data_IF_662804038958
#
_entry.id   IF_662804038958
#
_cell.length_a   1.000
_cell.length_b   1.000
_cell.length_c   1.000
_cell.angle_alpha   90.00
_cell.angle_beta   90.00
_cell.angle_gamma   90.00
#
_symmetry.space_group_name_H-M   'P 1'
#
loop_
_entity.id
_entity.type
_entity.pdbx_description
1 polymer ?
#
# COMPACT_ATOMS: atom_id res chain seq x y z
N UNK A 1 -69.48 -53.76 26.88
CA UNK A 1 -68.69 -53.33 25.75
C UNK A 1 -68.44 -54.68 24.65
N UNK A 2 -68.64 -54.58 23.63
CA UNK A 2 -68.67 -55.76 23.23
C UNK A 2 -67.03 -55.81 22.23
N UNK A 3 -66.85 -56.87 21.71
CA UNK A 3 -65.69 -57.53 21.24
C UNK A 3 -65.39 -56.37 20.01
N UNK A 4 -66.49 -55.78 19.69
CA UNK A 4 -65.52 -54.55 18.30
C UNK A 4 -65.73 -53.56 18.73
N UNK A 5 -66.05 -53.23 19.80
CA UNK A 5 -66.12 -51.61 20.68
C UNK A 5 -64.22 -51.81 20.65
N UNK A 6 -63.94 -53.10 21.50
CA UNK A 6 -62.53 -53.18 22.03
C UNK A 6 -61.62 -52.89 21.14
N UNK A 7 -62.02 -53.76 19.78
CA UNK A 7 -61.30 -53.98 18.23
C UNK A 7 -60.80 -52.59 17.51
N UNK A 8 -62.46 -51.63 17.66
CA UNK A 8 -62.42 -50.12 17.04
C UNK A 8 -61.58 -49.37 17.84
N UNK A 9 -61.03 -49.41 19.39
CA UNK A 9 -60.55 -48.37 20.42
C UNK A 9 -59.15 -49.41 20.29
N UNK A 10 -58.71 -50.06 20.09
CA UNK A 10 -57.14 -50.51 19.96
C UNK A 10 -56.71 -50.14 18.77
N UNK A 11 -57.51 -50.32 17.11
CA UNK A 11 -57.40 -49.08 16.29
C UNK A 11 -57.33 -48.01 15.59
N UNK A 12 -58.22 -46.69 16.79
CA UNK A 12 -57.85 -45.83 17.00
C UNK A 12 -56.62 -45.33 17.85
N UNK A 13 -56.48 -46.36 18.64
CA UNK A 13 -54.76 -45.80 19.92
C UNK A 13 -53.74 -45.98 18.22
N UNK A 14 -54.04 -47.13 17.49
CA UNK A 14 -52.75 -47.61 16.45
C UNK A 14 -52.67 -46.34 15.78
N UNK A 15 -53.43 -45.65 15.33
CA UNK A 15 -53.93 -44.48 14.25
C UNK A 15 -53.43 -43.33 15.15
N UNK A 16 -53.52 -43.10 16.10
CA UNK A 16 -52.67 -42.25 17.08
C UNK A 16 -51.23 -42.40 17.64
N UNK A 17 -50.84 -43.47 17.83
CA UNK A 17 -49.76 -43.60 17.85
C UNK A 17 -48.64 -43.44 16.97
N UNK A 18 -49.27 -44.03 15.50
CA UNK A 18 -48.54 -43.75 14.10
C UNK A 18 -48.32 -42.44 13.79
N UNK A 19 -49.56 -42.02 14.27
CA UNK A 19 -49.61 -40.27 13.97
C UNK A 19 -48.81 -39.27 15.11
N UNK A 20 -48.65 -39.71 15.80
CA UNK A 20 -47.20 -39.13 17.02
C UNK A 20 -46.10 -40.06 16.61
N UNK A 21 -45.74 -41.16 16.42
CA UNK A 21 -44.31 -41.35 15.12
C UNK A 21 -44.31 -40.47 14.59
N UNK A 22 -44.96 -40.21 14.05
CA UNK A 22 -45.32 -39.51 12.00
C UNK A 22 -45.07 -37.60 12.71
N UNK A 23 -45.59 -37.41 13.57
CA UNK A 23 -45.13 -36.08 13.46
C UNK A 23 -43.80 -35.66 14.87
N UNK A 24 -43.47 -36.66 15.29
CA UNK A 24 -42.19 -36.59 16.06
C UNK A 24 -40.99 -37.13 15.28
N UNK A 25 -41.09 -37.52 14.15
CA UNK A 25 -40.34 -37.52 13.24
C UNK A 25 -39.86 -36.84 11.97
N UNK A 26 -41.23 -36.32 11.84
CA UNK A 26 -41.35 -34.48 11.32
C UNK A 26 -40.70 -33.58 12.04
N UNK A 27 -41.00 -33.37 13.29
CA UNK A 27 -40.50 -32.77 14.00
C UNK A 27 -38.27 -32.31 14.53
N UNK A 28 -38.00 -33.80 14.53
CA UNK A 28 -36.87 -34.15 14.46
C UNK A 28 -36.59 -33.34 12.90
N UNK A 29 -36.67 -34.04 12.13
CA UNK A 29 -35.88 -33.63 10.52
C UNK A 29 -36.24 -32.27 10.67
N UNK A 30 -37.10 -31.71 11.00
CA UNK A 30 -37.23 -30.08 10.71
C UNK A 30 -35.76 -29.28 11.94
N UNK A 31 -35.82 -30.11 12.81
CA UNK A 31 -34.98 -29.13 13.78
C UNK A 31 -33.48 -29.42 12.99
N UNK A 32 -33.19 -30.88 12.72
CA UNK A 32 -31.76 -31.55 11.69
C UNK A 32 -31.46 -30.78 10.89
N UNK A 33 -32.85 -30.02 9.65
CA UNK A 33 -32.78 -29.15 8.80
C UNK A 33 -32.77 -28.01 9.13
N UNK A 34 -32.67 -26.88 10.37
CA UNK A 34 -32.78 -25.96 10.79
C UNK A 34 -31.39 -25.69 11.21
N UNK A 35 -30.53 -26.65 11.91
CA UNK A 35 -29.32 -26.80 12.51
C UNK A 35 -28.44 -26.61 11.17
N UNK A 36 -29.09 -27.41 9.93
CA UNK A 36 -27.91 -27.39 9.56
C UNK A 36 -27.52 -26.04 8.56
N UNK A 37 -28.91 -25.53 8.61
CA UNK A 37 -29.63 -24.24 7.46
C UNK A 37 -28.70 -23.23 8.49
N UNK A 38 -28.80 -23.07 10.00
CA UNK A 38 -27.82 -22.28 10.63
C UNK A 38 -26.86 -22.42 10.64
N UNK A 39 -25.87 -23.43 10.16
CA UNK A 39 -24.59 -23.83 10.35
C UNK A 39 -23.96 -23.52 8.74
N UNK A 40 -24.69 -23.78 7.60
CA UNK A 40 -24.31 -23.10 6.64
C UNK A 40 -24.35 -21.78 6.48
N UNK A 41 -25.18 -20.86 7.29
CA UNK A 41 -24.98 -19.59 7.58
C UNK A 41 -24.04 -19.11 7.92
N UNK A 42 -23.70 -19.60 9.28
CA UNK A 42 -22.21 -19.57 10.00
C UNK A 42 -20.73 -19.08 8.98
N UNK A 43 -21.36 -20.76 8.43
CA UNK A 43 -20.02 -20.86 7.09
C UNK A 43 -19.90 -19.64 6.51
N UNK A 44 -20.93 -19.25 5.56
CA UNK A 44 -21.04 -18.43 4.84
C UNK A 44 -20.24 -16.57 5.44
N UNK A 45 -21.37 -16.67 6.79
CA UNK A 45 -20.70 -15.45 7.34
C UNK A 45 -19.08 -15.26 7.44
N UNK A 46 -18.43 -16.61 8.05
CA UNK A 46 -16.99 -16.81 8.01
C UNK A 46 -16.06 -16.05 6.80
N UNK A 47 -16.96 -17.09 5.62
CA UNK A 47 -16.01 -17.36 4.43
C UNK A 47 -15.98 -15.69 4.02
N UNK A 48 -16.85 -14.82 4.46
CA UNK A 48 -17.40 -13.57 4.12
C UNK A 48 -16.18 -12.61 4.63
N UNK A 49 -16.13 -12.84 6.01
CA UNK A 49 -14.94 -12.11 7.21
C UNK A 49 -14.25 -12.45 6.85
N UNK A 50 -13.69 -13.43 6.21
CA UNK A 50 -11.96 -13.77 5.68
C UNK A 50 -11.87 -13.07 4.50
N UNK A 51 -12.72 -13.29 3.36
CA UNK A 51 -12.65 -12.64 2.04
C UNK A 51 -12.60 -10.88 2.92
N UNK A 52 -13.46 -10.55 3.29
CA UNK A 52 -13.02 -8.71 3.92
C UNK A 52 -11.55 -8.62 4.85
N UNK A 53 -11.41 -9.23 5.27
CA UNK A 53 -9.93 -9.29 5.90
C UNK A 53 -9.10 -9.17 4.79
N UNK A 54 -8.97 -10.61 4.07
CA UNK A 54 -7.87 -10.47 3.06
C UNK A 54 -7.88 -9.17 2.01
N UNK A 55 -9.17 -8.68 1.31
CA UNK A 55 -9.15 -7.67 1.10
C UNK A 55 -8.43 -6.51 1.83
N UNK A 56 -9.09 -5.95 2.71
CA UNK A 56 -8.43 -4.94 3.58
C UNK A 56 -6.92 -5.32 4.19
N UNK A 57 -6.22 -6.07 4.65
CA UNK A 57 -4.75 -6.61 4.16
C UNK A 57 -3.98 -6.52 2.89
N UNK A 58 -4.39 -6.70 1.89
CA UNK A 58 -4.28 -6.30 0.25
C UNK A 58 -4.16 -5.00 0.32
N UNK A 59 -5.32 -4.11 0.46
CA UNK A 59 -5.34 -2.69 0.65
C UNK A 59 -4.07 -2.04 1.23
N UNK A 60 -3.64 -2.42 2.53
CA UNK A 60 -3.34 -1.89 3.21
C UNK A 60 -1.67 -2.19 2.35
N UNK A 61 -1.76 -2.87 2.19
CA UNK A 61 -0.28 -3.56 1.57
C UNK A 61 0.11 -2.80 0.67
N UNK A 62 -1.10 -2.74 -0.39
CA UNK A 62 -1.04 -1.80 -1.80
C UNK A 62 -0.56 -0.01 -1.55
N UNK A 63 -1.25 0.06 -0.61
CA UNK A 63 -1.63 1.76 0.00
C UNK A 63 0.08 1.85 0.56
N UNK A 64 0.70 1.13 1.70
CA UNK A 64 1.90 1.00 2.06
C UNK A 64 2.89 1.18 0.84
N UNK A 65 2.58 0.52 0.11
CA UNK A 65 3.58 0.11 -1.61
C UNK A 65 3.98 1.27 -2.03
N UNK A 66 2.36 1.95 -2.09
CA UNK A 66 2.22 3.23 -3.46
C UNK A 66 3.18 4.48 -2.10
N UNK A 67 2.83 4.13 -0.67
CA UNK A 67 3.59 5.34 0.15
C UNK A 67 4.98 5.45 0.14
N UNK A 68 5.73 4.25 -0.05
CA UNK A 68 7.16 3.81 -0.23
C UNK A 68 7.44 4.24 -1.83
N UNK A 69 6.57 4.32 -2.42
CA UNK A 69 7.26 4.55 -4.22
C UNK A 69 7.30 6.12 -4.21
N UNK A 70 5.96 6.80 -3.53
CA UNK A 70 5.64 7.93 -3.46
C UNK A 70 7.26 8.76 -2.38
N UNK A 71 7.30 8.04 -1.75
CA UNK A 71 8.76 8.87 -0.54
C UNK A 71 10.26 8.52 -1.28
N UNK A 72 10.06 7.30 -2.19
CA UNK A 72 11.33 7.34 -2.88
C UNK A 72 11.37 8.48 -4.20
N UNK A 73 10.68 8.71 -5.05
CA UNK A 73 10.20 9.59 -5.72
C UNK A 73 10.20 10.71 -5.63
N UNK A 74 9.97 11.15 -4.15
CA UNK A 74 10.17 12.65 -3.11
C UNK A 74 11.69 12.43 -3.62
N UNK A 75 12.19 12.03 -2.70
CA UNK A 75 13.80 11.98 -2.55
C UNK A 75 14.32 12.03 -3.68
N UNK A 76 14.24 11.53 -4.68
CA UNK A 76 14.92 11.52 -6.49
C UNK A 76 14.87 12.94 -6.80
N UNK A 77 13.42 13.40 -6.62
CA UNK A 77 12.93 14.53 -7.02
C UNK A 77 13.85 15.81 -6.21
N UNK A 78 14.05 15.82 -5.22
CA UNK A 78 14.61 16.15 -3.80
C UNK A 78 16.34 16.63 -4.50
N UNK A 79 16.62 15.33 -5.18
CA UNK A 79 18.24 15.21 -4.79
C UNK A 79 18.55 15.51 -6.62
N UNK A 80 17.83 15.35 -7.72
CA UNK A 80 17.63 15.97 -8.93
C UNK A 80 17.77 17.28 -8.57
N UNK A 81 16.92 18.13 -8.08
CA UNK A 81 16.63 19.70 -8.02
C UNK A 81 17.98 20.25 -6.70
N UNK A 82 18.27 19.45 -6.30
CA UNK A 82 19.66 20.14 -5.49
C UNK A 82 21.04 20.13 -6.47
N UNK A 83 20.85 18.80 -7.16
CA UNK A 83 22.14 19.30 -8.34
C UNK A 83 21.50 19.72 -9.18
N UNK A 84 20.53 19.65 -9.59
CA UNK A 84 20.55 21.36 -10.48
C UNK A 84 20.35 22.41 -10.04
N UNK A 85 20.69 22.84 -8.82
CA UNK A 85 20.89 23.70 -8.41
C UNK A 85 22.10 24.15 -7.84
N UNK A 86 22.56 23.33 -7.65
CA UNK A 86 23.74 23.45 -7.25
C UNK A 86 24.98 23.66 -8.55
N UNK A 87 24.68 22.58 -9.67
CA UNK A 87 25.05 22.88 -11.03
C UNK A 87 24.96 24.66 -11.55
N UNK A 88 24.03 25.11 -11.89
CA UNK A 88 23.38 26.53 -11.87
C UNK A 88 24.71 27.41 -11.04
N UNK A 89 24.80 27.28 -9.75
CA UNK A 89 25.80 27.94 -8.77
C UNK A 89 27.41 27.41 -9.85
N UNK A 90 27.76 26.44 -9.49
CA UNK A 90 28.71 26.32 -10.01
C UNK A 90 29.08 27.54 -11.62
N UNK A 91 28.12 27.21 -12.72
CA UNK A 91 27.97 27.83 -13.90
C UNK A 91 27.92 29.30 -13.65
N UNK A 92 27.30 29.83 -12.75
CA UNK A 92 27.68 31.33 -12.45
C UNK A 92 29.09 31.58 -11.95
N UNK A 93 29.59 30.82 -10.98
CA UNK A 93 31.05 31.11 -10.59
C UNK A 93 31.58 30.96 -11.44
N UNK A 94 32.28 29.69 -12.75
CA UNK A 94 32.82 29.63 -13.44
C UNK A 94 32.76 31.12 -14.39
N UNK A 95 31.49 31.51 -14.66
CA UNK A 95 31.02 33.06 -15.69
C UNK A 95 31.91 33.69 -15.25
N UNK A 96 32.00 33.97 -13.53
CA UNK A 96 32.23 34.98 -13.10
C UNK A 96 33.84 35.09 -12.94
N UNK A 97 34.27 33.72 -12.96
CA UNK A 97 36.26 33.50 -12.92
C UNK A 97 36.54 33.78 -14.40
N UNK A 98 35.87 33.87 -15.72
CA UNK A 98 35.36 34.15 -16.70
C UNK A 98 35.66 35.49 -16.74
N UNK A 99 34.86 35.93 -16.65
CA UNK A 99 35.17 37.94 -16.15
C UNK A 99 36.08 38.58 -15.85
N UNK A 100 36.35 37.71 -14.51
CA UNK A 100 37.56 38.58 -13.89
C UNK A 100 38.85 38.17 -14.27
N UNK A 101 38.61 36.75 -15.02
CA UNK A 101 40.56 36.75 -15.64
C UNK A 101 40.64 37.58 -16.69
N UNK A 102 39.44 38.17 -17.56
CA UNK A 102 39.53 38.93 -18.64
C UNK A 102 39.55 40.69 -18.00
N UNK A 103 38.88 41.17 -17.55
CA UNK A 103 38.94 41.94 -16.86
C UNK A 103 40.49 42.24 -16.22
N UNK A 104 40.99 41.41 -15.16
CA UNK A 104 42.29 41.55 -14.80
C UNK A 104 43.50 41.53 -15.54
N UNK A 105 43.75 41.71 -16.80
CA UNK A 105 44.10 42.02 -17.98
C UNK A 105 44.48 43.44 -17.38
N UNK A 106 43.63 44.28 -17.38
CA UNK A 106 43.23 45.57 -17.99
C UNK A 106 43.75 46.44 -16.29
N UNK A 107 43.21 45.69 -15.62
CA UNK A 107 43.02 46.37 -14.00
C UNK A 107 43.91 45.07 -13.36
N UNK A 108 44.99 45.57 -12.56
CA UNK A 108 45.73 44.34 -12.07
C UNK A 108 45.56 44.58 -10.49
N UNK A 109 44.61 45.86 -9.84
CA UNK A 109 43.86 45.46 -8.98
C UNK A 109 43.32 44.24 -8.46
N UNK A 110 42.47 43.88 -9.33
CA UNK A 110 41.30 43.07 -9.47
C UNK A 110 41.64 41.38 -9.47
N UNK A 111 43.39 41.54 -8.95
CA UNK A 111 43.92 40.03 -9.07
C UNK A 111 43.48 39.13 -7.73
N UNK A 112 43.13 40.35 -6.64
CA UNK A 112 42.81 39.61 -5.24
C UNK A 112 41.26 38.93 -5.92
N UNK A 113 40.34 39.89 -6.17
CA UNK A 113 38.95 39.29 -6.67
C UNK A 113 39.14 37.85 -7.56
N UNK A 114 39.75 37.83 -8.45
CA UNK A 114 39.74 36.87 -9.46
C UNK A 114 40.29 35.44 -8.65
N UNK A 115 41.19 35.57 -7.82
CA UNK A 115 41.77 34.41 -6.83
C UNK A 115 40.70 34.48 -6.07
N UNK A 116 40.17 35.16 -4.95
CA UNK A 116 39.10 34.65 -4.32
C UNK A 116 37.81 34.12 -5.04
N UNK A 117 37.23 34.25 -6.53
CA UNK A 117 36.40 33.96 -7.28
C UNK A 117 36.43 32.26 -7.92
N UNK A 118 38.23 32.46 -8.08
CA UNK A 118 38.57 30.63 -8.14
C UNK A 118 38.13 29.92 -7.28
N UNK A 119 38.44 30.61 -5.54
CA UNK A 119 38.23 29.51 -4.66
C UNK A 119 36.71 29.53 -4.58
N UNK A 120 35.49 30.36 -4.91
CA UNK A 120 34.18 30.10 -5.11
C UNK A 120 33.87 28.89 -6.01
N UNK A 121 34.26 29.31 -7.05
CA UNK A 121 34.34 28.03 -8.09
C UNK A 121 34.74 26.49 -7.98
N UNK A 122 35.77 26.58 -7.22
CA UNK A 122 36.27 25.40 -6.75
C UNK A 122 35.21 24.51 -5.13
N UNK A 123 34.71 25.53 -4.58
CA UNK A 123 33.25 25.34 -3.60
C UNK A 123 32.41 25.10 -4.06
N UNK A 124 32.21 25.66 -5.50
CA UNK A 124 30.81 25.24 -6.00
C UNK A 124 30.98 23.93 -6.93
N UNK A 125 32.14 23.93 -7.35
CA UNK A 125 32.46 22.36 -7.89
C UNK A 125 32.36 21.25 -6.91
N UNK A 126 32.99 21.25 -5.99
CA UNK A 126 33.03 20.63 -4.62
C UNK A 126 31.76 19.84 -4.10
N UNK A 127 30.66 21.04 -4.21
CA UNK A 127 29.01 20.99 -3.98
C UNK A 127 28.47 20.11 -4.99
N UNK A 128 28.68 20.77 -6.01
CA UNK A 128 27.57 19.99 -7.19
C UNK A 128 28.46 18.87 -7.14
N UNK A 129 29.86 18.25 -7.24
CA UNK A 129 29.83 16.90 -7.17
C UNK A 129 29.42 15.64 -6.02
N UNK A 130 29.06 16.83 -4.44
CA UNK A 130 28.26 15.52 -3.57
C UNK A 130 26.58 15.92 -4.13
N UNK A 131 26.32 16.85 -4.42
CA UNK A 131 24.51 16.94 -5.24
C UNK A 131 24.90 15.87 -6.38
N UNK A 132 25.78 15.36 -7.27
CA UNK A 132 25.43 14.37 -8.24
C UNK A 132 25.68 13.17 -7.87
N UNK A 133 26.67 12.91 -7.02
CA UNK A 133 26.57 11.88 -6.04
C UNK A 133 25.81 11.17 -4.97
N UNK A 134 24.85 12.26 -4.67
CA UNK A 134 23.37 11.88 -4.00
C UNK A 134 22.31 11.43 -5.00
N UNK A 135 22.88 12.36 -6.47
CA UNK A 135 21.41 12.10 -7.20
C UNK A 135 21.85 10.67 -7.73
N UNK A 136 22.95 10.20 -8.06
CA UNK A 136 23.22 8.85 -8.36
C UNK A 136 23.02 7.87 -7.44
N UNK A 137 22.39 8.20 -6.22
CA UNK A 137 21.95 6.92 -5.36
C UNK A 137 20.50 6.91 -5.60
N UNK A 138 20.02 7.62 -6.63
CA UNK A 138 18.46 7.84 -6.62
C UNK A 138 18.67 7.62 -8.26
N UNK A 139 18.46 6.42 -9.04
CA UNK A 139 18.56 6.13 -9.75
C UNK A 139 17.58 6.14 -10.72
N UNK A 140 17.20 7.02 -11.95
CA UNK A 140 15.68 6.84 -12.45
C UNK A 140 15.71 5.44 -13.14
N UNK A 141 14.32 5.86 -12.86
CA UNK A 141 13.43 4.38 -13.07
C UNK A 141 13.27 3.72 -14.72
N UNK A 142 13.69 4.96 -15.05
CA UNK A 142 13.78 4.99 -16.66
C UNK A 142 15.39 5.19 -17.20
N UNK A 143 15.53 4.51 -18.52
CA UNK A 143 16.82 3.93 -18.54
C UNK A 143 17.24 5.05 -19.81
N UNK A 144 16.33 6.18 -19.68
CA UNK A 144 16.76 7.52 -20.57
C UNK A 144 16.43 8.71 -20.57
#
# INVERSE_FOLDING_TARGET
MTWDERRRRDEQLRREEERRRTDAEHRRRALEEAERRQDDEQRRRREREDDERRRRDEQERLARERAHRTESDRLRRAAEDEERRCHRALRAAEDRVLTLEYRSRDYPELVGDLADARLEADVAHQRWQRADEERRRWPSPWPW
#
